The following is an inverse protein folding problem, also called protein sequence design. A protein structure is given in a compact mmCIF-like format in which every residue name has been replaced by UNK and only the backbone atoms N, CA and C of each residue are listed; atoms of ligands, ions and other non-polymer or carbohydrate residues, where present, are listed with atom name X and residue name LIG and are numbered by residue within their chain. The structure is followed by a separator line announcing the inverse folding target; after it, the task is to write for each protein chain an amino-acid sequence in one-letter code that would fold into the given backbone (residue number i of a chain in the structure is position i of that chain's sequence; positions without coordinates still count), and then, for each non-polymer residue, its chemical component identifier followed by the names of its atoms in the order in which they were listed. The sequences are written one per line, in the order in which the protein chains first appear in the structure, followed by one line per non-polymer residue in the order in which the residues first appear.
data_IF_943265328630
#
_entry.id   IF_943265328630
#
_cell.length_a   1.000
_cell.length_b   1.000
_cell.length_c   1.000
_cell.angle_alpha   90.00
_cell.angle_beta   90.00
_cell.angle_gamma   90.00
#
_symmetry.space_group_name_H-M   'P 1'
#
loop_
_entity.id
_entity.type
_entity.pdbx_description
1 polymer ?
#
# COMPACT_ATOMS: atom_id res chain seq x y z
N UNK A 1 3.24 -21.87 -13.69
CA UNK A 1 3.51 -20.53 -13.46
C UNK A 1 2.48 -19.82 -12.62
N UNK A 2 2.76 -19.67 -11.59
CA UNK A 2 1.55 -19.02 -10.39
C UNK A 2 0.42 -18.21 -11.05
N UNK A 3 -0.66 -17.65 -10.82
CA UNK A 3 -1.14 -16.64 -10.85
C UNK A 3 -0.65 -15.16 -9.99
N UNK A 4 -0.65 -13.78 -10.68
CA UNK A 4 -0.69 -13.06 -9.92
C UNK A 4 -1.65 -13.05 -8.66
N UNK A 5 -1.85 -12.95 -7.63
CA UNK A 5 -3.20 -12.53 -6.57
C UNK A 5 -2.73 -11.37 -6.18
N UNK A 6 -3.91 -10.52 -5.21
CA UNK A 6 -3.63 -9.64 -4.41
C UNK A 6 -4.44 -10.22 -2.73
N UNK A 7 -3.49 -9.99 -2.51
CA UNK A 7 -3.73 -10.34 -0.58
C UNK A 7 -4.22 -8.95 0.31
N UNK A 8 -5.42 -8.48 0.81
CA UNK A 8 -5.56 -7.59 1.84
C UNK A 8 -4.70 -7.75 2.37
N UNK A 9 -4.00 -6.45 3.14
CA UNK A 9 -2.62 -6.45 4.71
C UNK A 9 -3.22 -6.41 5.71
N UNK A 10 -3.32 -7.17 6.64
CA UNK A 10 -3.82 -6.75 7.82
C UNK A 10 -3.33 -6.10 8.75
N UNK A 11 -3.89 -4.79 8.91
CA UNK A 11 -3.61 -3.93 9.67
C UNK A 11 -3.96 -4.32 11.31
N UNK A 12 -3.43 -3.15 12.94
CA UNK A 12 -4.07 -3.16 13.77
C UNK A 12 -6.29 -2.95 13.60
N UNK A 13 -6.11 -1.96 12.88
CA UNK A 13 -7.71 -1.92 12.93
C UNK A 13 -8.41 -2.95 11.54
N UNK A 14 -7.44 -3.92 10.95
CA UNK A 14 -7.95 -4.80 9.81
C UNK A 14 -7.44 -3.82 8.63
N UNK A 15 -8.46 -4.39 7.61
CA UNK A 15 -8.18 -3.91 6.17
C UNK A 15 -8.75 -2.92 5.78
N UNK A 16 -8.01 -1.88 4.57
CA UNK A 16 -8.33 -0.88 4.57
C UNK A 16 -9.06 -1.24 3.14
N UNK A 17 -10.15 -0.09 3.50
CA UNK A 17 -11.06 -0.39 1.68
C UNK A 17 -11.81 1.32 1.60
N UNK A 18 -11.63 1.44 0.41
CA UNK A 18 -12.29 2.74 -0.11
C UNK A 18 -10.91 3.63 -0.49
N UNK A 19 -11.50 4.57 -1.59
CA UNK A 19 -10.27 5.25 -2.30
C UNK A 19 -9.76 6.30 -1.27
N UNK A 20 -9.87 6.75 -0.31
CA UNK A 20 -9.86 7.77 0.96
C UNK A 20 -9.25 6.89 2.18
N UNK A 21 -8.56 5.96 1.82
CA UNK A 21 -8.55 5.15 3.15
C UNK A 21 -7.30 5.00 3.90
N UNK A 22 -6.07 5.78 2.80
CA UNK A 22 -4.72 5.61 2.97
C UNK A 22 -4.56 7.17 2.24
N UNK A 23 -4.02 7.97 3.11
CA UNK A 23 -3.58 9.31 2.39
C UNK A 23 -1.68 8.93 2.77
N UNK A 24 -0.97 9.35 1.44
CA UNK A 24 0.51 9.45 1.42
C UNK A 24 1.02 11.04 1.56
N UNK A 25 1.57 10.79 2.74
CA UNK A 25 1.90 12.66 3.32
C UNK A 25 3.50 13.02 2.63
N UNK A 26 4.15 11.74 2.82
CA UNK A 26 5.87 11.52 2.31
C UNK A 26 6.33 10.71 1.80
N UNK A 27 6.54 10.56 1.07
CA UNK A 27 7.89 9.32 0.94
C UNK A 27 9.44 9.54 0.69
N UNK A 28 10.12 8.72 1.45
CA UNK A 28 11.94 8.97 1.04
C UNK A 28 12.55 7.74 0.80
N UNK A 29 13.42 8.03 -0.01
CA UNK A 29 14.36 6.92 -1.08
C UNK A 29 15.98 7.13 -0.54
N UNK A 30 16.06 6.37 0.37
CA UNK A 30 17.64 6.51 0.50
C UNK A 30 18.41 5.78 -0.13
N UNK A 31 19.83 6.54 -0.48
CA UNK A 31 20.81 4.92 -0.26
C UNK A 31 20.53 3.40 0.13
N UNK A 32 21.23 2.71 -0.57
CA UNK A 32 20.90 0.99 -0.36
C UNK A 32 19.43 0.11 -0.26
N UNK A 33 18.60 1.45 -1.02
CA UNK A 33 17.16 0.78 -1.58
C UNK A 33 15.99 0.81 0.20
N UNK A 34 16.68 1.72 0.60
CA UNK A 34 15.40 2.06 1.68
C UNK A 34 14.22 3.24 1.36
N UNK A 35 13.19 2.35 1.50
CA UNK A 35 11.71 3.36 1.12
C UNK A 35 10.75 3.50 2.44
N UNK A 36 10.92 4.69 2.71
CA UNK A 36 10.27 4.86 4.02
C UNK A 36 9.09 5.98 3.14
N UNK A 37 7.52 5.75 3.11
CA UNK A 37 6.71 5.82 3.48
C UNK A 37 5.67 6.28 4.61
N UNK A 38 5.36 7.36 5.04
CA UNK A 38 4.73 8.01 5.71
C UNK A 38 3.44 8.75 5.26
N UNK A 39 2.57 8.50 6.57
CA UNK A 39 1.08 9.34 6.03
C UNK A 39 -0.01 8.85 7.16
N UNK A 40 -1.60 9.00 6.71
CA UNK A 40 -2.67 8.84 7.34
C UNK A 40 -3.59 7.45 6.91
N UNK A 41 -3.81 6.69 7.72
CA UNK A 41 -4.88 6.21 7.27
C UNK A 41 -6.33 6.35 7.96
N UNK A 42 -7.62 6.35 7.30
CA UNK A 42 -8.79 6.90 7.82
C UNK A 42 -9.65 5.70 8.75
N UNK A 43 -9.27 5.77 10.01
CA UNK A 43 -9.70 4.73 11.04
C UNK A 43 -11.15 4.66 10.18
N UNK A 44 -11.82 5.17 9.74
CA UNK A 44 -13.91 5.16 9.31
C UNK A 44 -13.56 4.03 8.39
N UNK A 45 -12.59 4.01 7.64
CA UNK A 45 -12.51 3.03 6.62
C UNK A 45 -11.98 1.66 6.24
N UNK A 46 -11.54 1.06 7.57
CA UNK A 46 -10.86 0.25 7.84
C UNK A 46 -12.26 -0.65 8.92
N UNK A 47 -12.32 -2.13 8.73
CA UNK A 47 -12.72 -2.99 8.45
C UNK A 47 -13.08 -3.20 9.92
N UNK A 48 -12.14 -2.81 11.05
CA UNK A 48 -12.28 -2.54 12.22
C UNK A 48 -12.16 -1.43 12.66
N UNK A 49 -13.65 -0.52 12.21
CA UNK A 49 -13.65 0.93 12.26
C UNK A 49 -13.27 1.98 13.41
N UNK A 50 -12.17 2.98 13.50
CA UNK A 50 -11.88 3.49 14.93
C UNK A 50 -12.49 5.13 14.02
N UNK A 51 -13.10 6.47 15.02
CA UNK A 51 -13.34 7.26 15.30
C UNK A 51 -12.15 8.64 14.48
N UNK A 52 -10.97 8.24 14.19
CA UNK A 52 -9.94 9.03 14.36
C UNK A 52 -8.79 8.37 13.06
N UNK A 53 -7.98 9.34 12.51
CA UNK A 53 -6.99 9.29 11.63
C UNK A 53 -5.85 8.62 12.15
N UNK A 54 -5.04 7.86 11.89
CA UNK A 54 -4.37 7.02 12.57
C UNK A 54 -3.09 7.30 11.46
N UNK A 55 -2.12 7.85 12.04
CA UNK A 55 -0.79 7.64 11.44
C UNK A 55 0.00 6.65 11.51
N UNK A 56 0.61 6.34 10.03
CA UNK A 56 1.60 5.15 10.10
C UNK A 56 3.16 5.38 9.09
N UNK A 57 3.82 4.57 9.71
CA UNK A 57 5.08 4.42 8.77
C UNK A 57 5.63 3.45 8.33
N UNK A 58 5.22 2.79 7.39
CA UNK A 58 5.92 1.82 6.44
C UNK A 58 7.28 2.01 5.86
N UNK A 59 7.85 0.80 6.40
CA UNK A 59 9.38 1.13 5.67
C UNK A 59 9.94 -0.24 4.78
N UNK A 60 10.61 -0.26 3.65
CA UNK A 60 10.65 -1.31 2.82
C UNK A 60 12.09 -1.33 3.12
N UNK A 61 13.03 -1.92 2.32
CA UNK A 61 14.32 -2.78 2.38
C UNK A 61 14.41 -2.99 1.07
N UNK A 62 15.42 -2.97 0.58
CA UNK A 62 16.06 -3.36 -0.59
C UNK A 62 15.47 -3.36 -1.81
N UNK A 63 15.02 -2.62 -1.58
CA UNK A 63 13.69 -1.35 -2.90
C UNK A 63 14.42 -1.22 -3.77
N UNK A 64 14.31 -2.03 -5.25
CA UNK A 64 15.60 -1.46 -6.50
C UNK A 64 14.24 -0.66 -7.03
N UNK A 65 13.15 -1.06 -6.83
CA UNK A 65 12.42 0.26 -8.12
C UNK A 65 11.20 -0.03 -7.49
N UNK A 66 10.17 1.15 -7.53
CA UNK A 66 8.44 1.76 -7.15
C UNK A 66 8.19 2.43 -8.00
N UNK A 67 7.24 2.41 -7.97
CA UNK A 67 5.98 3.34 -9.28
C UNK A 67 5.13 4.07 -8.66
N UNK A 68 5.10 5.19 -8.74
CA UNK A 68 3.95 6.34 -8.11
C UNK A 68 3.23 6.72 -9.40
N UNK A 69 2.07 6.65 -8.94
CA UNK A 69 0.70 6.98 -9.99
C UNK A 69 -0.50 7.88 -9.21
N UNK A 70 -1.04 9.17 -9.95
CA UNK A 70 -1.87 9.67 -9.37
C UNK A 70 -3.15 8.68 -9.35
N UNK A 71 -3.68 8.70 -8.57
CA UNK A 71 -4.77 7.86 -7.59
C UNK A 71 -6.15 8.06 -8.86
N UNK A 72 -6.53 9.21 -9.07
CA UNK A 72 -7.54 9.12 -10.30
C UNK A 72 -7.15 8.47 -11.84
N UNK A 73 -6.06 8.07 -12.06
CA UNK A 73 -5.14 7.47 -12.87
C UNK A 73 -5.03 6.19 -12.95
N UNK A 74 -5.30 5.53 -10.98
CA UNK A 74 -5.10 4.07 -11.09
C UNK A 74 -6.54 3.01 -11.33
N UNK A 75 -5.93 2.28 -12.36
CA UNK A 75 -6.92 1.56 -13.39
C UNK A 75 -6.40 -0.31 -12.79
N UNK A 76 -6.08 -0.71 -11.94
CA UNK A 76 -5.72 -1.82 -11.30
C UNK A 76 -6.54 -2.32 -10.95
N UNK A 77 -6.30 -4.35 -10.60
CA UNK A 77 -6.95 -4.77 -9.67
C UNK A 77 -6.21 -4.86 -8.32
N UNK A 78 -7.54 -5.10 -7.23
CA UNK A 78 -6.96 -4.85 -5.61
C UNK A 78 -8.47 -5.38 -5.44
N UNK A 79 -7.86 -6.16 -4.25
CA UNK A 79 -8.46 -6.85 -3.26
C UNK A 79 -8.96 -5.69 -2.16
N UNK A 80 -8.21 -4.49 -2.09
CA UNK A 80 -8.66 -3.69 -0.95
C UNK A 80 -7.77 -3.03 -1.20
N UNK A 81 -7.32 -1.49 -0.40
CA UNK A 81 -6.84 -0.43 -0.71
C UNK A 81 -5.07 -0.68 -0.32
N UNK A 82 -4.56 -1.52 0.53
CA UNK A 82 -3.83 -2.04 0.82
C UNK A 82 -3.43 -3.74 0.54
N UNK A 83 -2.56 -3.88 -0.19
CA UNK A 83 -2.28 -5.37 -1.01
C UNK A 83 -1.30 -5.58 -0.66
N UNK A 84 -0.63 -7.04 -0.92
CA UNK A 84 0.71 -7.37 -1.26
C UNK A 84 -0.14 -8.09 -2.45
N UNK A 85 1.32 -7.64 -3.17
CA UNK A 85 0.82 -8.73 -4.80
C UNK A 85 1.65 -10.07 -4.85
N UNK A 86 0.93 -10.96 -4.71
CA UNK A 86 1.69 -12.47 -4.95
C UNK A 86 1.86 -12.64 -6.03
N UNK A 87 3.11 -13.34 -6.68
CA UNK A 87 3.56 -13.73 -8.12
C UNK A 87 2.95 -12.38 -9.24
N UNK A 88 3.89 -11.35 -8.61
CA UNK A 88 3.58 -9.99 -9.59
C UNK A 88 4.00 -10.27 -10.80
N UNK A 89 2.98 -9.85 -12.45
CA UNK A 89 3.60 -9.84 -12.96
C UNK A 89 4.48 -9.20 -13.79
N UNK A 90 4.61 -7.78 -12.72
CA UNK A 90 6.10 -6.70 -12.63
C UNK A 90 7.20 -7.80 -12.83
N UNK A 91 7.66 -8.77 -11.95
CA UNK A 91 8.34 -9.71 -11.45
C UNK A 91 8.69 -10.55 -12.75
N UNK A 92 7.86 -10.71 -13.37
CA UNK A 92 8.13 -11.12 -14.64
C UNK A 92 8.93 -10.25 -16.27
N UNK A 93 8.73 -8.98 -15.87
CA UNK A 93 9.61 -8.22 -16.92
C UNK A 93 10.65 -7.78 -16.01
N UNK A 94 11.50 -8.14 -15.28
CA UNK A 94 12.90 -8.10 -13.93
C UNK A 94 13.40 -9.34 -14.73
#
# INVERSE_FOLDING_TARGET
MDKQAFSPVETPIGTLKGRDAIYLDSFEYELHGLLRLTGEVNGKLASKPVDDFLGYTITFSGVLAFKVVELDSWNFKSASSFDEIVNSDWCKTL
#
